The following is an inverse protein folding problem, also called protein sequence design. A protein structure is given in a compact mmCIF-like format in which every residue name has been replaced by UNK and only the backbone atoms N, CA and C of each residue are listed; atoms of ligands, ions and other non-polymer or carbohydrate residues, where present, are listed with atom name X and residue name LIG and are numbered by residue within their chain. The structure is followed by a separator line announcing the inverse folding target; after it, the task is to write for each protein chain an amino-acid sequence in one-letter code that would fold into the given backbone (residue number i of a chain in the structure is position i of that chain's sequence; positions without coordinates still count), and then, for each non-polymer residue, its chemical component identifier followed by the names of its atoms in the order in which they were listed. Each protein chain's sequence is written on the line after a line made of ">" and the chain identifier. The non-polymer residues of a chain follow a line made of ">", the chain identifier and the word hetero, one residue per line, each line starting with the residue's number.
data_IF_270224747272
#
_entry.id   IF_270224747272
#
_cell.length_a   1.000
_cell.length_b   1.000
_cell.length_c   1.000
_cell.angle_alpha   90.00
_cell.angle_beta   90.00
_cell.angle_gamma   90.00
#
_symmetry.space_group_name_H-M   'P 1'
#
loop_
_entity.id
_entity.type
_entity.pdbx_description
1 polymer ?
#
# COMPACT_ATOMS: atom_id res chain seq x y z
N UNK A 1 26.79 35.52 -11.67
CA UNK A 1 26.39 35.40 -10.56
C UNK A 1 26.31 33.71 -9.98
N UNK A 2 27.05 33.77 -8.94
CA UNK A 2 26.77 32.19 -8.52
C UNK A 2 26.25 30.74 -9.51
N UNK A 3 27.13 30.34 -9.99
CA UNK A 3 27.28 28.91 -10.51
C UNK A 3 27.03 28.17 -9.16
N UNK A 4 26.40 27.88 -8.60
CA UNK A 4 26.30 26.93 -7.49
C UNK A 4 27.14 25.55 -8.01
N UNK A 5 28.09 25.15 -7.88
CA UNK A 5 28.65 24.03 -8.15
C UNK A 5 27.97 22.73 -6.85
N UNK A 6 26.42 22.30 -7.58
CA UNK A 6 25.61 21.29 -6.83
C UNK A 6 26.39 20.36 -6.98
N UNK A 7 26.60 19.34 -6.10
CA UNK A 7 26.79 18.34 -5.80
C UNK A 7 26.18 17.46 -6.87
N UNK A 8 26.37 16.38 -7.22
CA UNK A 8 25.87 15.84 -8.53
C UNK A 8 24.46 14.91 -7.88
N UNK A 9 23.83 14.94 -8.88
CA UNK A 9 22.21 14.56 -7.85
C UNK A 9 22.65 13.03 -7.91
N UNK A 10 21.89 12.66 -6.66
CA UNK A 10 22.10 10.83 -6.38
C UNK A 10 21.24 10.12 -7.12
N UNK A 11 21.73 8.99 -7.29
CA UNK A 11 20.38 7.76 -8.19
C UNK A 11 19.72 7.86 -7.20
N UNK A 12 19.44 7.96 -6.06
CA UNK A 12 18.22 7.69 -5.62
C UNK A 12 17.36 9.21 -5.14
N UNK A 13 17.97 10.40 -5.41
CA UNK A 13 17.41 12.04 -5.74
C UNK A 13 16.63 11.86 -7.37
N UNK A 14 17.43 11.38 -8.40
CA UNK A 14 17.25 11.30 -9.80
C UNK A 14 15.54 10.25 -9.73
N UNK A 15 16.03 9.11 -9.57
CA UNK A 15 14.70 8.09 -9.37
C UNK A 15 13.27 8.58 -9.31
N UNK A 16 13.44 9.12 -7.76
CA UNK A 16 12.78 9.62 -6.96
C UNK A 16 11.86 11.31 -7.94
N UNK A 17 12.82 11.51 -8.24
CA UNK A 17 12.31 13.19 -9.45
C UNK A 17 11.54 12.78 -10.62
N UNK A 18 11.79 11.15 -10.94
CA UNK A 18 11.33 10.49 -12.34
C UNK A 18 9.47 10.76 -12.63
N UNK A 19 9.21 11.71 -13.20
CA UNK A 19 7.40 11.25 -14.16
C UNK A 19 6.97 10.49 -13.30
N UNK A 20 6.08 10.21 -12.45
CA UNK A 20 4.98 8.86 -12.13
C UNK A 20 6.00 8.18 -10.65
N UNK A 21 7.29 8.96 -10.15
CA UNK A 21 7.59 8.38 -9.01
C UNK A 21 7.56 9.46 -7.71
N UNK A 22 6.41 10.31 -7.86
CA UNK A 22 6.00 11.36 -6.71
C UNK A 22 5.38 10.63 -5.60
N UNK A 23 4.91 8.87 -5.42
CA UNK A 23 5.06 8.80 -4.34
C UNK A 23 5.94 8.16 -3.13
N UNK A 24 6.99 7.84 -4.06
CA UNK A 24 8.72 7.14 -3.11
C UNK A 24 9.32 8.33 -2.24
N UNK A 25 9.10 7.57 -0.97
CA UNK A 25 10.35 8.24 -0.51
C UNK A 25 11.54 8.39 -0.55
N UNK A 26 12.46 9.37 -0.37
CA UNK A 26 13.78 9.29 -0.30
C UNK A 26 14.37 8.10 0.35
N UNK A 27 15.15 7.02 -0.02
CA UNK A 27 15.77 5.96 1.53
C UNK A 27 16.59 6.97 1.89
N UNK A 28 17.15 7.27 2.92
CA UNK A 28 18.17 7.38 3.27
C UNK A 28 19.53 6.21 3.30
N UNK A 29 20.97 7.03 2.33
CA UNK A 29 22.01 5.60 2.44
C UNK A 29 22.26 5.04 3.24
N UNK A 30 22.27 5.75 4.74
CA UNK A 30 22.74 4.74 5.81
C UNK A 30 21.59 3.40 6.11
N UNK A 31 20.23 3.58 5.71
CA UNK A 31 19.02 2.21 6.01
C UNK A 31 19.80 0.95 4.72
N UNK A 32 20.72 1.86 3.89
CA UNK A 32 20.75 0.82 2.46
C UNK A 32 21.87 0.34 3.13
N UNK A 33 22.44 0.89 3.48
CA UNK A 33 23.88 0.06 4.32
C UNK A 33 24.05 -0.67 5.05
N UNK A 34 23.00 -0.99 5.93
CA UNK A 34 22.52 -1.81 7.02
C UNK A 34 22.27 -3.13 6.01
N UNK A 35 23.10 -3.97 5.90
CA UNK A 35 22.64 -5.42 5.68
C UNK A 35 21.32 -6.05 5.92
N UNK A 36 21.16 -6.18 7.45
CA UNK A 36 19.74 -6.19 8.52
C UNK A 36 18.69 -6.08 7.77
N UNK A 37 18.52 -4.98 6.86
CA UNK A 37 16.98 -4.20 6.63
C UNK A 37 17.07 -5.11 4.88
N UNK A 38 18.50 -5.43 4.54
CA UNK A 38 18.62 -6.00 3.26
C UNK A 38 18.16 -7.60 3.31
N UNK A 39 18.05 -8.03 4.52
CA UNK A 39 18.03 -9.41 4.56
C UNK A 39 16.96 -9.94 3.51
N UNK A 40 17.62 -11.29 2.98
CA UNK A 40 16.39 -11.74 2.24
C UNK A 40 16.03 -11.50 0.38
N UNK A 41 16.22 -10.36 0.62
CA UNK A 41 16.33 -9.35 -1.12
C UNK A 41 17.48 -9.74 -2.20
N UNK A 42 18.68 -10.21 -1.82
CA UNK A 42 19.35 -10.76 -2.90
C UNK A 42 18.83 -12.10 -3.54
N UNK A 43 17.93 -12.57 -2.86
CA UNK A 43 17.19 -14.01 -3.57
C UNK A 43 16.27 -13.80 -4.33
N UNK A 44 15.83 -12.23 -5.07
CA UNK A 44 14.71 -11.73 -5.20
C UNK A 44 15.04 -11.35 -6.64
N UNK A 45 15.96 -10.37 -6.79
CA UNK A 45 16.74 -9.25 -7.45
C UNK A 45 18.12 -9.95 -8.03
N UNK A 46 17.70 -9.89 -9.44
CA UNK A 46 19.12 -10.66 -10.27
C UNK A 46 20.34 -9.29 -10.70
N UNK A 47 21.62 -9.81 -10.47
CA UNK A 47 22.62 -8.69 -10.78
C UNK A 47 22.51 -7.72 -9.25
N UNK A 48 22.45 -8.36 -8.11
CA UNK A 48 21.88 -7.67 -6.90
C UNK A 48 23.10 -6.76 -6.74
N UNK A 49 24.23 -7.19 -6.37
CA UNK A 49 25.28 -6.25 -6.15
C UNK A 49 25.99 -5.20 -7.19
N UNK A 50 25.36 -5.55 -8.62
CA UNK A 50 25.75 -4.88 -9.73
C UNK A 50 24.46 -3.49 -9.34
N UNK A 51 23.11 -4.07 -8.76
CA UNK A 51 22.26 -3.18 -8.89
C UNK A 51 22.52 -2.00 -7.66
N UNK A 52 23.03 -2.74 -6.51
CA UNK A 52 22.90 -2.20 -4.99
C UNK A 52 23.93 -0.96 -5.12
N UNK A 53 25.54 -0.91 -6.07
CA UNK A 53 26.65 -0.57 -5.96
C UNK A 53 26.07 0.56 -7.14
N UNK A 54 24.86 0.38 -8.25
CA UNK A 54 24.37 1.47 -8.58
C UNK A 54 22.75 2.57 -8.16
N UNK A 55 22.48 2.22 -7.26
CA UNK A 55 21.60 2.83 -6.38
C UNK A 55 22.34 3.91 -5.41
N UNK A 56 23.66 3.38 -4.92
CA UNK A 56 24.62 3.84 -4.15
C UNK A 56 25.66 4.88 -4.57
N UNK A 57 25.65 5.13 -6.23
CA UNK A 57 26.35 5.53 -6.45
C UNK A 57 27.82 5.13 -6.53
N UNK A 58 27.92 3.77 -6.39
CA UNK A 58 29.26 3.50 -5.95
C UNK A 58 30.11 3.11 -7.32
N UNK A 59 31.27 4.28 -7.84
CA UNK A 59 32.01 4.19 -9.15
C UNK A 59 32.47 2.40 -9.07
N UNK A 60 32.48 1.25 -10.07
CA UNK A 60 33.19 0.56 -10.43
C UNK A 60 34.12 0.51 -10.11
N UNK A 61 35.00 -0.64 -9.70
CA UNK A 61 36.43 -0.43 -9.87
C UNK A 61 36.99 -0.60 -11.35
N UNK A 62 37.34 0.04 -11.58
CA UNK A 62 37.71 0.40 -12.95
C UNK A 62 38.75 -0.88 -13.09
N UNK A 63 38.89 -2.05 -13.59
CA UNK A 63 39.71 -3.48 -13.72
C UNK A 63 40.55 -2.68 -14.52
N UNK A 64 41.95 -2.62 -13.66
CA UNK A 64 43.04 -2.42 -14.34
C UNK A 64 43.44 -3.17 -15.30
N UNK A 65 42.46 -4.40 -15.58
CA UNK A 65 43.01 -5.43 -16.20
C UNK A 65 43.00 -5.44 -17.93
N UNK A 66 42.45 -4.45 -18.44
CA UNK A 66 42.04 -3.89 -19.76
C UNK A 66 43.78 -3.91 -20.43
N UNK A 67 44.93 -3.49 -19.60
CA UNK A 67 46.36 -3.39 -20.45
C UNK A 67 47.24 -4.01 -20.56
N UNK A 68 47.10 -5.49 -19.63
CA UNK A 68 47.89 -6.19 -20.27
C UNK A 68 47.54 -7.81 -21.68
N UNK A 69 46.96 -7.45 -22.43
CA UNK A 69 46.77 -8.62 -23.62
C UNK A 69 47.46 -7.66 -24.72
N UNK A 70 48.25 -6.88 -24.84
CA UNK A 70 49.06 -5.95 -25.92
C UNK A 70 50.43 -6.88 -25.98
N UNK A 71 51.01 -7.61 -25.68
CA UNK A 71 52.14 -8.70 -25.67
C UNK A 71 52.17 -9.89 -26.30
N UNK A 72 52.18 -10.37 -26.82
CA UNK A 72 52.66 -11.81 -27.66
C UNK A 72 51.99 -12.37 -28.76
N UNK A 73 52.54 -11.78 -30.02
CA UNK A 73 52.41 -12.70 -32.00
C UNK A 73 53.03 -12.01 -32.67
N UNK A 74 54.63 -11.06 -32.54
CA UNK A 74 55.33 -10.50 -33.61
C UNK A 74 55.55 -12.28 -34.35
N UNK A 75 55.33 -12.61 -35.34
CA UNK A 75 55.59 -13.85 -36.17
C UNK A 75 55.33 -15.06 -35.91
N UNK A 76 53.56 -15.13 -37.08
CA UNK A 76 54.41 -15.72 -38.95
C UNK A 76 53.55 -15.28 -39.45
N UNK A 77 54.28 -14.95 -40.87
CA UNK A 77 53.60 -15.07 -42.12
C UNK A 77 52.88 -15.58 -42.92
N UNK A 78 51.77 -15.16 -43.09
CA UNK A 78 50.82 -15.97 -44.39
C UNK A 78 49.43 -15.99 -44.19
N UNK A 79 48.62 -15.25 -44.98
CA UNK A 79 47.00 -15.87 -45.24
C UNK A 79 45.50 -15.22 -45.08
N UNK A 80 45.52 -13.94 -45.82
CA UNK A 80 44.59 -13.48 -46.40
C UNK A 80 43.74 -12.97 -45.49
N UNK A 81 43.51 -11.32 -45.11
CA UNK A 81 42.93 -10.30 -44.62
C UNK A 81 41.25 -10.61 -45.06
N UNK A 82 41.04 -10.73 -43.22
CA UNK A 82 39.33 -10.24 -43.43
C UNK A 82 39.25 -10.38 -41.79
N UNK A 83 40.16 -9.44 -41.28
CA UNK A 83 39.52 -8.73 -39.74
C UNK A 83 38.60 -7.79 -39.73
N UNK A 84 37.52 -8.33 -39.44
CA UNK A 84 36.06 -7.33 -39.66
C UNK A 84 35.52 -6.92 -38.72
N UNK A 85 34.80 -5.71 -38.69
CA UNK A 85 34.61 -4.76 -37.56
C UNK A 85 33.55 -5.68 -36.50
N UNK A 86 33.44 -6.49 -36.41
CA UNK A 86 32.10 -7.35 -36.18
C UNK A 86 32.30 -7.83 -34.21
N UNK A 87 33.31 -7.77 -34.16
CA UNK A 87 34.16 -8.12 -32.62
C UNK A 87 33.85 -7.29 -31.60
N UNK A 88 34.33 -5.87 -31.81
CA UNK A 88 33.94 -4.83 -30.84
C UNK A 88 32.45 -4.49 -31.11
N UNK A 89 31.45 -4.50 -32.12
CA UNK A 89 30.23 -4.18 -31.99
C UNK A 89 29.91 -5.49 -31.27
N UNK A 90 29.82 -6.09 -31.24
CA UNK A 90 29.16 -7.62 -30.38
C UNK A 90 29.66 -7.74 -29.09
N UNK A 91 30.74 -7.03 -28.48
CA UNK A 91 31.32 -6.54 -27.22
C UNK A 91 30.54 -5.70 -26.42
N UNK A 92 30.46 -4.17 -27.58
CA UNK A 92 29.65 -3.02 -26.81
C UNK A 92 28.09 -3.96 -27.05
N UNK A 93 27.65 -4.45 -28.07
CA UNK A 93 25.86 -4.65 -27.57
C UNK A 93 25.64 -5.61 -26.58
N UNK A 94 26.84 -6.62 -25.74
CA UNK A 94 26.47 -6.86 -24.62
C UNK A 94 26.90 -5.98 -23.39
N UNK A 95 27.64 -5.45 -23.23
CA UNK A 95 28.09 -4.35 -22.19
C UNK A 95 26.54 -3.55 -22.00
N UNK A 96 26.07 -3.06 -23.07
CA UNK A 96 24.80 -2.24 -23.44
C UNK A 96 23.47 -3.47 -22.84
N UNK A 97 23.65 -4.51 -23.19
CA UNK A 97 22.31 -5.54 -22.34
C UNK A 97 22.94 -5.50 -21.15
N UNK A 98 23.87 -5.63 -20.81
CA UNK A 98 24.11 -5.93 -19.25
C UNK A 98 23.73 -5.23 -18.51
N UNK A 99 24.21 -3.28 -18.77
CA UNK A 99 23.85 -2.06 -18.01
C UNK A 99 21.93 -1.99 -18.32
N UNK A 100 21.28 -2.25 -18.89
CA UNK A 100 20.16 -2.70 -19.06
C UNK A 100 19.51 -3.27 -18.32
N UNK A 101 19.50 -4.53 -17.66
CA UNK A 101 19.55 -5.75 -16.66
C UNK A 101 19.89 -4.80 -15.51
N UNK A 102 20.99 -4.17 -14.97
CA UNK A 102 21.51 -3.54 -14.27
C UNK A 102 20.26 -2.48 -13.61
N UNK A 103 20.52 -1.68 -14.48
CA UNK A 103 19.20 -1.23 -14.55
C UNK A 103 18.02 -1.25 -14.24
N UNK A 104 17.52 -2.09 -14.54
CA UNK A 104 16.31 -2.62 -14.11
C UNK A 104 16.08 -3.13 -12.91
N UNK A 105 17.05 -3.99 -12.60
CA UNK A 105 17.25 -5.05 -11.27
C UNK A 105 17.10 -3.61 -10.18
N UNK A 106 17.87 -2.29 -10.11
CA UNK A 106 18.35 -1.11 -9.69
C UNK A 106 16.70 -0.79 -8.98
N UNK A 107 16.01 -0.82 -10.28
CA UNK A 107 14.94 0.22 -9.87
C UNK A 107 13.90 -0.90 -8.86
N UNK A 108 13.70 -2.35 -9.44
CA UNK A 108 13.26 -3.36 -8.56
C UNK A 108 13.94 -3.10 -7.45
N UNK A 109 15.11 -3.64 -6.97
CA UNK A 109 15.70 -3.66 -5.82
C UNK A 109 15.03 -2.30 -5.05
N UNK A 110 15.58 -0.74 -5.62
CA UNK A 110 14.92 -0.03 -4.67
C UNK A 110 13.37 0.38 -4.19
N UNK A 111 12.72 0.11 -5.28
CA UNK A 111 11.36 -0.76 -4.77
C UNK A 111 11.17 -1.53 -3.91
N UNK A 112 11.99 -2.17 -3.25
CA UNK A 112 11.51 -3.52 -2.31
C UNK A 112 12.34 -3.00 -1.08
N UNK A 113 13.40 -2.34 -1.04
CA UNK A 113 14.06 -1.31 -0.36
C UNK A 113 12.70 -0.46 0.29
N UNK A 114 12.88 0.48 -0.51
CA UNK A 114 11.27 1.40 -0.19
C UNK A 114 9.94 0.70 0.37
N UNK A 115 9.79 -0.32 0.02
CA UNK A 115 8.31 -1.06 1.24
C UNK A 115 8.82 -1.41 2.63
N UNK A 116 10.37 -1.44 2.74
CA UNK A 116 10.74 -1.62 3.54
C UNK A 116 10.74 -0.66 4.80
N UNK A 117 11.24 0.45 3.94
CA UNK A 117 11.74 1.60 4.40
C UNK A 117 10.25 2.45 5.02
N UNK A 118 9.75 2.69 4.21
CA UNK A 118 8.29 3.09 4.69
C UNK A 118 7.69 2.65 5.82
N UNK A 119 7.79 1.49 6.50
CA UNK A 119 7.45 1.01 7.36
C UNK A 119 8.88 0.94 8.60
N UNK A 120 9.63 1.78 8.50
CA UNK A 120 10.16 2.23 9.59
C UNK A 120 10.18 3.86 9.84
N UNK A 121 10.90 4.04 11.30
CA UNK A 121 10.26 5.52 11.67
C UNK A 121 10.93 6.46 10.90
N UNK A 122 11.97 6.68 9.91
CA UNK A 122 12.40 7.49 9.42
C UNK A 122 11.52 7.46 8.30
N UNK A 123 11.53 6.30 7.83
CA UNK A 123 10.25 6.93 6.13
C UNK A 123 9.29 6.87 6.40
N UNK A 124 8.40 6.43 7.54
CA UNK A 124 6.78 6.49 7.33
C UNK A 124 6.73 8.36 8.18
N UNK A 125 7.79 8.77 8.97
CA UNK A 125 7.96 10.58 9.03
C UNK A 125 8.02 11.03 7.51
N UNK A 126 8.97 10.32 6.86
CA UNK A 126 9.04 11.12 5.18
C UNK A 126 7.60 11.29 4.75
N UNK A 127 7.17 9.84 4.59
CA UNK A 127 5.69 9.43 4.11
C UNK A 127 4.56 10.85 4.81
N UNK A 128 4.73 11.08 6.28
CA UNK A 128 3.79 11.57 6.56
C UNK A 128 3.63 12.98 6.20
N UNK A 129 4.73 14.19 6.15
CA UNK A 129 5.15 14.69 5.46
C UNK A 129 4.58 15.15 3.70
N UNK A 130 5.07 14.01 2.97
CA UNK A 130 4.14 13.68 2.05
C UNK A 130 2.69 14.24 1.86
N UNK A 131 1.86 12.86 2.91
CA UNK A 131 0.75 12.91 3.13
C UNK A 131 -0.04 14.73 3.25
N UNK A 132 0.60 15.26 4.62
CA UNK A 132 0.51 16.67 4.73
C UNK A 132 0.51 17.75 3.80
N UNK A 133 1.26 17.36 2.57
CA UNK A 133 1.70 18.35 1.27
C UNK A 133 0.29 17.93 0.39
N UNK A 134 -0.21 16.33 0.42
CA UNK A 134 -1.17 15.99 -0.24
C UNK A 134 -0.69 15.33 -1.63
N UNK A 135 0.27 15.04 -1.61
CA UNK A 135 1.41 14.61 -3.14
C UNK A 135 0.18 12.98 -3.55
N UNK A 136 0.05 12.19 -2.68
CA UNK A 136 -0.78 11.08 -2.83
C UNK A 136 -2.36 11.10 -3.41
N UNK A 137 -2.86 12.54 -3.77
CA UNK A 137 -4.25 12.96 -4.18
C UNK A 137 -5.14 12.48 -3.05
N UNK A 138 -6.29 12.64 -3.46
CA UNK A 138 -7.37 12.32 -2.33
C UNK A 138 -8.56 11.40 -3.31
N UNK A 139 -9.29 10.85 -2.53
CA UNK A 139 -10.43 10.38 -2.59
C UNK A 139 -11.68 10.51 -3.77
N UNK A 140 -11.85 9.52 -4.69
CA UNK A 140 -12.27 10.09 -6.10
C UNK A 140 -14.17 10.43 -5.16
N UNK A 141 -14.33 9.78 -3.77
CA UNK A 141 -15.67 9.76 -3.66
C UNK A 141 -16.20 10.97 -2.93
N UNK A 142 -17.46 11.52 -3.58
CA UNK A 142 -17.87 12.86 -3.22
C UNK A 142 -17.90 13.27 -1.48
N UNK A 143 -18.70 12.04 -1.09
CA UNK A 143 -19.14 12.11 0.40
C UNK A 143 -17.88 11.87 1.04
N UNK A 144 -16.89 11.68 0.88
CA UNK A 144 -15.32 12.01 1.23
C UNK A 144 -14.78 13.16 1.80
N UNK A 145 -15.50 13.84 0.89
CA UNK A 145 -15.00 15.16 1.06
C UNK A 145 -13.48 15.87 0.81
N UNK A 146 -12.98 15.08 -0.35
CA UNK A 146 -11.72 15.33 -1.08
C UNK A 146 -10.49 14.20 0.25
N UNK A 147 -10.77 13.70 1.03
CA UNK A 147 -10.06 13.08 1.65
C UNK A 147 -8.61 12.89 1.28
N UNK A 148 -7.28 13.23 1.78
CA UNK A 148 -6.46 12.69 1.47
C UNK A 148 -5.97 10.95 1.48
N UNK A 149 -5.54 10.76 0.06
CA UNK A 149 -5.13 9.20 0.16
C UNK A 149 -3.84 8.91 0.13
N UNK A 150 -3.71 7.62 0.73
CA UNK A 150 -1.98 7.14 1.00
C UNK A 150 -2.06 5.68 -0.17
N UNK A 151 -0.68 5.74 -0.48
CA UNK A 151 -0.34 4.33 -1.30
C UNK A 151 -0.43 3.21 -1.08
N UNK A 152 -0.80 2.43 -1.59
CA UNK A 152 -0.90 0.79 -1.23
C UNK A 152 -0.59 -0.07 -1.84
N UNK A 153 0.08 -1.05 -2.28
CA UNK A 153 0.26 -2.30 -3.04
C UNK A 153 -1.53 -3.49 -2.53
N UNK A 154 -1.76 -4.11 -3.81
CA UNK A 154 -2.58 -4.94 -3.43
C UNK A 154 -1.97 -6.47 -3.24
N UNK A 155 -0.82 -6.36 -3.39
CA UNK A 155 0.14 -7.93 -3.04
C UNK A 155 1.33 -7.37 -2.89
N UNK A 156 2.18 -8.04 -2.29
CA UNK A 156 3.88 -7.54 -1.91
C UNK A 156 4.68 -8.71 -2.93
N UNK A 157 4.34 -9.07 -3.60
CA UNK A 157 4.69 -9.64 -4.99
C UNK A 157 4.73 -8.98 -6.00
N UNK A 158 5.89 -9.04 -6.69
CA UNK A 158 6.50 -7.45 -7.40
C UNK A 158 5.57 -8.54 -8.93
N UNK A 159 5.40 -7.44 -10.00
CA UNK A 159 4.48 -8.14 -10.95
C UNK A 159 3.07 -8.07 -11.25
N UNK A 160 2.35 -8.58 -9.96
CA UNK A 160 0.74 -8.93 -9.81
C UNK A 160 -0.07 -7.65 -9.64
N UNK A 161 0.26 -6.32 -9.41
CA UNK A 161 -0.89 -5.38 -10.05
C UNK A 161 0.55 -3.75 -9.62
N UNK A 162 -0.34 -2.75 -10.28
CA UNK A 162 0.21 -1.55 -9.67
C UNK A 162 -0.26 -0.99 -8.34
N UNK A 163 0.51 0.31 -7.94
CA UNK A 163 0.25 1.02 -6.84
C UNK A 163 -1.43 1.60 -6.96
N UNK A 164 -1.65 1.51 -5.72
CA UNK A 164 -3.29 1.99 -5.54
C UNK A 164 -3.68 3.13 -4.20
N UNK A 165 -4.48 3.63 -4.00
CA UNK A 165 -4.75 4.68 -3.26
C UNK A 165 -5.87 3.94 -2.24
N UNK A 166 -5.48 3.98 -0.96
CA UNK A 166 -6.71 3.96 -0.12
C UNK A 166 -6.79 5.27 0.45
N UNK A 167 -8.24 5.25 0.56
CA UNK A 167 -8.66 6.27 0.96
C UNK A 167 -9.17 6.10 2.88
N UNK A 168 -8.94 6.34 4.38
CA UNK A 168 -9.16 6.54 5.39
C UNK A 168 -10.28 6.55 5.58
N UNK A 169 -10.82 7.69 4.93
CA UNK A 169 -12.52 8.30 5.37
C UNK A 169 -13.52 7.16 4.75
N UNK A 170 -13.58 6.50 3.98
CA UNK A 170 -14.15 5.15 3.23
C UNK A 170 -13.77 3.74 3.36
N UNK A 171 -12.47 3.72 3.70
CA UNK A 171 -11.89 2.34 3.43
C UNK A 171 -12.06 1.67 2.49
N UNK A 172 -11.41 2.01 1.12
CA UNK A 172 -11.60 1.40 0.33
C UNK A 172 -10.49 1.78 -0.90
N UNK A 173 -10.16 1.18 -2.00
CA UNK A 173 -8.96 1.33 -2.51
C UNK A 173 -9.17 2.14 -3.97
N UNK A 174 -8.93 2.69 -4.31
CA UNK A 174 -8.35 3.00 -5.82
C UNK A 174 -7.52 3.56 -6.75
N UNK A 175 -7.58 2.89 -7.95
CA UNK A 175 -6.76 3.39 -8.98
C UNK A 175 -6.32 4.77 -9.44
N UNK A 176 -5.14 5.48 -9.12
CA UNK A 176 -4.67 6.45 -9.57
C UNK A 176 -5.07 7.23 -10.86
N UNK A 177 -5.73 8.49 -10.32
CA UNK A 177 -6.47 9.00 -11.78
C UNK A 177 -5.33 9.40 -12.82
N UNK A 178 -4.33 9.47 -12.65
CA UNK A 178 -2.86 9.91 -13.57
C UNK A 178 -2.90 8.41 -14.14
N UNK A 179 -2.63 8.47 -15.63
CA UNK A 179 -2.35 7.01 -16.00
C UNK A 179 -0.64 6.58 -15.54
N UNK A 180 0.46 8.12 -15.09
CA UNK A 180 1.72 7.99 -15.31
C UNK A 180 2.02 6.80 -13.91
N UNK A 181 1.09 6.44 -13.24
CA UNK A 181 1.53 5.46 -12.11
C UNK A 181 0.89 4.00 -12.20
N UNK A 182 0.67 4.03 -13.53
CA UNK A 182 0.43 2.58 -13.92
C UNK A 182 1.70 1.88 -14.14
N UNK A 183 2.54 2.58 -14.18
CA UNK A 183 3.99 1.31 -14.19
C UNK A 183 4.57 1.23 -13.32
N UNK A 184 4.40 1.78 -11.89
CA UNK A 184 4.65 1.85 -10.58
C UNK A 184 3.98 0.17 -9.99
N UNK A 185 4.96 -0.27 -9.87
CA UNK A 185 4.46 -2.00 -8.83
C UNK A 185 3.84 -1.32 -7.67
N UNK A 186 2.77 -2.10 -6.95
CA UNK A 186 2.35 -1.36 -5.83
C UNK A 186 2.72 -2.37 -4.59
N UNK A 187 3.60 -3.59 -5.18
CA UNK A 187 4.70 -4.28 -4.00
C UNK A 187 5.71 -3.26 -3.72
N UNK A 188 5.78 -2.00 -4.18
CA UNK A 188 7.04 -1.51 -3.06
C UNK A 188 6.48 0.05 -2.41
N UNK A 189 5.29 -0.10 -2.57
CA UNK A 189 4.24 0.37 -1.21
C UNK A 189 3.74 -0.84 -0.27
N UNK A 190 4.03 -2.10 -0.42
CA UNK A 190 3.62 -3.08 -0.10
C UNK A 190 2.11 -2.92 0.90
N UNK A 191 1.19 -3.84 1.47
CA UNK A 191 -0.23 -3.76 1.85
C UNK A 191 0.07 -3.48 3.71
N UNK A 192 1.22 -3.15 4.29
CA UNK A 192 1.28 -2.91 5.83
C UNK A 192 0.98 -1.67 5.64
N UNK A 193 1.98 -0.68 4.77
CA UNK A 193 2.43 0.76 5.16
C UNK A 193 0.86 1.59 5.50
N UNK A 194 -0.11 1.77 4.56
CA UNK A 194 -1.49 2.17 5.10
C UNK A 194 -1.62 2.28 6.62
N UNK A 195 -2.24 1.19 6.87
CA UNK A 195 -2.28 0.86 8.12
C UNK A 195 -1.43 1.09 9.22
N UNK A 196 -0.27 0.88 8.99
CA UNK A 196 0.76 1.33 10.13
C UNK A 196 0.41 2.78 10.07
N UNK A 197 0.71 3.19 8.77
CA UNK A 197 0.28 5.28 9.30
C UNK A 197 -0.43 5.32 10.32
N UNK A 198 -1.89 5.04 10.05
CA UNK A 198 -2.74 5.73 10.31
C UNK A 198 -3.26 5.33 12.37
N UNK A 199 -2.14 4.00 12.25
CA UNK A 199 -1.71 3.75 13.70
C UNK A 199 -1.04 4.62 14.61
N UNK A 200 -0.01 4.83 13.69
CA UNK A 200 1.26 5.35 14.48
C UNK A 200 0.75 6.80 14.42
N UNK A 201 -0.64 7.49 13.52
CA UNK A 201 -0.59 8.91 13.58
C UNK A 201 -1.68 9.12 13.56
N UNK A 202 -2.84 8.60 14.90
CA UNK A 202 -3.68 8.70 15.45
C UNK A 202 -4.36 10.40 15.23
N UNK A 203 -4.14 11.19 15.16
CA UNK A 203 -3.92 12.04 15.17
C UNK A 203 -4.66 13.37 13.81
N UNK A 204 -3.94 12.62 13.05
CA UNK A 204 -4.26 13.02 11.70
C UNK A 204 -5.41 13.73 11.63
N UNK A 205 -5.50 14.95 10.72
CA UNK A 205 -7.16 14.98 10.14
C UNK A 205 -7.30 14.27 9.02
N UNK A 206 -8.09 13.45 8.98
CA UNK A 206 -8.43 12.27 7.60
C UNK A 206 -9.57 13.60 7.10
N UNK A 207 -9.60 14.48 7.34
CA UNK A 207 -10.95 15.37 6.32
C UNK A 207 -10.50 16.55 5.45
N UNK A 208 -11.12 16.83 4.73
CA UNK A 208 -10.48 18.46 3.96
C UNK A 208 -10.47 19.53 4.95
N UNK A 209 -11.28 19.16 6.42
CA UNK A 209 -10.62 20.42 7.40
C UNK A 209 -9.59 20.37 8.07
N UNK A 210 -8.73 19.56 7.83
CA UNK A 210 -7.30 19.27 8.10
C UNK A 210 -6.63 20.66 7.66
N UNK A 211 -6.82 21.55 6.84
CA UNK A 211 -6.06 22.80 6.17
C UNK A 211 -6.99 23.64 6.72
N UNK A 212 -8.08 23.92 7.63
CA UNK A 212 -8.47 25.15 8.05
C UNK A 212 -8.54 24.67 9.43
N UNK A 213 -8.23 23.27 9.51
CA UNK A 213 -8.33 23.39 11.59
C UNK A 213 -6.39 23.30 12.24
N UNK A 214 -5.83 23.24 10.80
CA UNK A 214 -4.09 23.49 11.07
C UNK A 214 -4.43 24.56 11.93
N UNK A 215 -4.93 26.03 11.68
CA UNK A 215 -5.30 27.40 12.23
C UNK A 215 -5.99 26.92 14.09
N UNK A 216 -6.70 25.76 14.22
CA UNK A 216 -7.51 25.43 15.13
C UNK A 216 -6.71 24.58 16.08
N UNK A 217 -5.41 23.83 16.07
CA UNK A 217 -4.93 23.40 17.22
C UNK A 217 -4.99 24.20 18.21
N UNK A 218 -6.22 24.18 18.89
CA UNK A 218 -6.57 24.55 20.40
C UNK A 218 -6.78 23.12 20.62
N UNK A 219 -5.94 22.71 21.22
CA UNK A 219 -5.83 21.24 22.57
C UNK A 219 -7.13 21.09 22.63
N UNK A 220 -8.05 19.99 21.85
CA UNK A 220 -9.15 19.28 22.30
C UNK A 220 -9.38 18.04 23.06
N UNK A 221 -8.27 18.56 24.10
CA UNK A 221 -8.54 17.40 25.87
C UNK A 221 -7.80 16.13 25.59
N UNK A 222 -7.31 15.88 26.34
CA UNK A 222 -6.39 14.49 26.55
C UNK A 222 -7.29 13.38 27.14
N UNK A 223 -8.94 13.54 27.01
CA UNK A 223 -9.63 12.12 27.50
C UNK A 223 -10.63 11.99 26.13
N UNK A 224 -9.72 11.95 24.75
CA UNK A 224 -10.74 11.16 23.90
C UNK A 224 -11.00 9.64 24.12
N UNK A 225 -11.42 9.15 24.30
CA UNK A 225 -11.57 7.38 24.16
C UNK A 225 -11.13 6.87 23.07
N UNK A 226 -10.11 6.32 22.97
CA UNK A 226 -9.77 5.83 21.54
C UNK A 226 -10.19 4.19 21.50
N UNK A 227 -10.76 3.75 20.17
CA UNK A 227 -11.41 2.67 20.02
C UNK A 227 -10.33 2.12 19.04
N UNK A 228 -9.37 0.81 19.55
CA UNK A 228 -8.51 -0.18 18.85
C UNK A 228 -7.19 0.55 18.68
N UNK A 229 -7.63 1.65 19.52
CA UNK A 229 -5.64 2.17 19.20
C UNK A 229 -6.11 3.67 18.11
N UNK A 230 -7.42 3.70 17.55
CA UNK A 230 -7.77 5.05 16.56
C UNK A 230 -8.57 5.51 17.60
N UNK A 231 -8.72 6.87 17.38
CA UNK A 231 -10.05 7.82 17.24
C UNK A 231 -11.35 7.35 17.01
N UNK A 232 -12.52 7.76 17.71
CA UNK A 232 -13.90 7.28 16.94
C UNK A 232 -14.02 7.80 15.40
N UNK A 233 -13.51 9.15 15.94
CA UNK A 233 -13.88 10.24 14.45
C UNK A 233 -13.11 10.20 13.50
N UNK A 234 -11.59 9.51 13.23
CA UNK A 234 -11.29 8.93 12.22
C UNK A 234 -11.37 7.65 12.01
N UNK A 235 -11.90 6.91 12.71
CA UNK A 235 -12.93 5.31 12.45
C UNK A 235 -13.77 5.71 10.80
N UNK A 236 -12.96 5.65 9.60
CA UNK A 236 -14.43 5.93 8.15
C UNK A 236 -15.11 6.96 8.71
N UNK A 237 -14.68 8.18 8.69
CA UNK A 237 -15.58 9.18 8.55
C UNK A 237 -16.59 9.87 7.54
N UNK A 238 -16.14 9.39 6.22
CA UNK A 238 -16.70 8.88 4.88
C UNK A 238 -17.74 7.77 4.59
N UNK A 239 -17.97 7.28 5.83
CA UNK A 239 -19.32 6.28 6.06
C UNK A 239 -20.14 6.59 6.93
N UNK A 240 -21.21 5.67 6.80
CA UNK A 240 -22.22 5.99 7.74
C UNK A 240 -23.73 6.39 7.39
N UNK A 241 -24.96 6.50 8.08
CA UNK A 241 -25.61 7.67 7.63
C UNK A 241 -25.59 8.98 7.10
N UNK A 242 -26.35 9.19 6.10
CA UNK A 242 -26.29 10.74 4.75
C UNK A 242 -24.79 10.66 4.27
N UNK A 243 -23.66 9.77 4.42
CA UNK A 243 -22.66 9.78 3.53
C UNK A 243 -23.06 8.53 2.13
N UNK A 244 -23.66 7.76 2.84
CA UNK A 244 -24.26 7.04 1.57
C UNK A 244 -24.99 7.84 0.40
N UNK A 245 -24.70 7.57 -1.00
CA UNK A 245 -25.10 8.52 -2.16
C UNK A 245 -26.93 7.75 -2.25
N UNK A 246 -28.08 8.93 -2.21
CA UNK A 246 -29.52 8.41 -2.11
C UNK A 246 -29.52 8.73 -3.55
N UNK A 247 -30.02 7.42 -4.83
CA UNK A 247 -30.50 7.68 -6.16
C UNK A 247 -31.70 8.28 -5.66
N UNK A 248 -31.91 10.14 -6.88
CA UNK A 248 -33.18 10.73 -6.49
C UNK A 248 -33.19 10.54 -8.22
N UNK A 249 -34.66 10.07 -8.70
CA UNK A 249 -35.09 10.79 -10.02
C UNK A 249 -36.77 11.29 -9.94
N UNK A 250 -36.60 12.54 -10.56
CA UNK A 250 -37.69 13.66 -10.38
C UNK A 250 -37.99 13.84 -8.69
N UNK A 251 -36.81 14.07 -7.84
CA UNK A 251 -36.96 13.79 -6.60
C UNK A 251 -37.49 12.72 -5.58
N UNK A 252 -38.18 11.93 -6.21
CA UNK A 252 -38.12 10.84 -5.44
C UNK A 252 -37.12 9.82 -5.51
N UNK A 253 -36.73 8.76 -4.31
CA UNK A 253 -35.93 8.04 -3.48
C UNK A 253 -36.27 6.37 -4.87
N UNK A 254 -34.94 6.33 -5.60
CA UNK A 254 -35.25 5.00 -6.42
C UNK A 254 -35.55 4.00 -4.95
N UNK A 255 -36.53 2.75 -5.88
CA UNK A 255 -36.46 1.72 -5.20
C UNK A 255 -35.54 1.00 -5.11
N UNK A 256 -35.40 0.17 -3.72
CA UNK A 256 -34.11 -0.69 -3.45
C UNK A 256 -34.60 -1.85 -4.39
N UNK A 257 -35.55 -2.51 -4.67
CA UNK A 257 -36.31 -3.52 -5.14
C UNK A 257 -36.09 -3.15 -6.74
N UNK A 258 -35.57 -2.15 -7.42
CA UNK A 258 -35.72 -1.32 -9.07
C UNK A 258 -34.42 -2.11 -9.47
N UNK A 259 -34.51 -2.63 -10.69
CA UNK A 259 -33.08 -2.75 -11.19
C UNK A 259 -32.01 -1.36 -11.73
N UNK A 260 -31.97 -0.36 -11.68
CA UNK A 260 -30.94 1.05 -10.99
C UNK A 260 -31.48 1.09 -10.17
N UNK A 261 -31.96 0.35 -9.06
CA UNK A 261 -31.79 0.41 -7.86
C UNK A 261 -30.35 0.45 -6.84
N UNK A 262 -30.03 1.02 -5.37
CA UNK A 262 -29.01 1.48 -5.34
C UNK A 262 -28.37 -0.42 -4.74
N UNK A 263 -27.35 -1.02 -5.27
CA UNK A 263 -26.93 -2.16 -4.96
C UNK A 263 -25.94 -2.31 -3.70
N UNK A 264 -26.10 -3.36 -3.26
CA UNK A 264 -24.65 -3.67 -2.33
C UNK A 264 -24.56 -2.45 -1.10
N UNK A 265 -25.51 -1.54 -0.95
CA UNK A 265 -25.88 -0.51 0.30
C UNK A 265 -24.81 -1.23 1.67
N UNK A 266 -24.92 -2.10 1.76
CA UNK A 266 -24.01 -2.79 2.96
C UNK A 266 -22.83 -2.73 2.93
N UNK A 267 -22.33 -2.90 2.00
CA UNK A 267 -20.86 -2.67 1.80
C UNK A 267 -19.94 -1.32 2.26
N UNK A 268 -20.93 -0.46 2.85
CA UNK A 268 -20.70 0.63 2.70
C UNK A 268 -21.41 1.40 4.02
N UNK A 269 -22.14 0.53 4.43
CA UNK A 269 -22.72 0.91 5.87
C UNK A 269 -21.54 0.51 7.12
N UNK A 270 -21.94 1.67 7.97
CA UNK A 270 -21.59 1.60 9.26
C UNK A 270 -22.52 1.79 10.88
N UNK A 271 -22.39 1.23 11.60
CA UNK A 271 -23.05 1.23 12.85
C UNK A 271 -23.09 2.95 12.92
N UNK A 272 -24.44 2.87 13.71
CA UNK A 272 -24.61 4.29 14.15
C UNK A 272 -23.65 4.57 15.78
N UNK A 273 -23.70 3.10 16.26
CA UNK A 273 -22.49 3.48 17.70
C UNK A 273 -21.48 3.00 17.53
N UNK A 274 -20.18 3.48 17.64
CA UNK A 274 -18.62 2.98 17.18
C UNK A 274 -18.34 2.14 18.88
N UNK A 275 -18.80 2.78 19.79
CA UNK A 275 -18.76 1.15 20.48
C UNK A 275 -18.82 -0.17 20.30
N UNK A 276 -19.26 -0.67 19.50
CA UNK A 276 -19.75 -2.06 18.84
C UNK A 276 -18.52 -2.36 18.19
N UNK A 277 -17.64 -1.56 17.52
CA UNK A 277 -16.79 -2.00 16.97
C UNK A 277 -15.36 -2.50 17.74
N UNK A 278 -15.26 -1.81 19.31
CA UNK A 278 -14.34 -2.03 20.44
C UNK A 278 -14.23 -3.39 20.33
N UNK A 279 -12.81 -4.36 19.93
CA UNK A 279 -12.60 -5.68 19.90
C UNK A 279 -12.19 -5.76 21.17
N UNK A 280 -11.49 -5.33 21.40
CA UNK A 280 -10.02 -5.31 23.23
C UNK A 280 -11.94 -5.43 23.99
N UNK A 281 -12.63 -4.22 24.10
CA UNK A 281 -13.75 -4.44 25.22
C UNK A 281 -14.89 -6.15 24.87
N UNK A 282 -15.04 -6.05 23.64
CA UNK A 282 -16.16 -6.94 23.30
C UNK A 282 -15.34 -8.49 23.61
N UNK A 283 -13.61 -8.43 23.39
CA UNK A 283 -12.91 -10.12 24.05
C UNK A 283 -13.41 -9.74 25.85
N UNK A 284 -12.86 -8.81 26.22
CA UNK A 284 -12.73 -8.87 27.83
C UNK A 284 -14.37 -9.42 28.60
N UNK A 285 -15.37 -8.87 27.87
CA UNK A 285 -17.17 -9.20 28.38
C UNK A 285 -17.09 -10.57 27.90
N UNK A 286 -16.72 -11.05 26.33
CA UNK A 286 -16.61 -12.41 26.34
C UNK A 286 -16.06 -13.41 27.56
N UNK A 287 -14.90 -13.19 28.01
CA UNK A 287 -13.82 -14.05 28.50
C UNK A 287 -13.78 -13.74 30.13
N UNK A 288 -13.92 -12.74 30.10
CA UNK A 288 -14.18 -12.44 32.02
C UNK A 288 -15.69 -12.61 32.87
N UNK A 289 -16.83 -12.63 31.63
CA UNK A 289 -18.12 -13.59 32.29
C UNK A 289 -17.70 -15.01 32.15
N UNK A 290 -16.81 -15.87 31.97
CA UNK A 290 -16.06 -17.10 31.86
C UNK A 290 -14.87 -17.66 32.95
N UNK A 291 -14.33 -17.03 33.59
CA UNK A 291 -13.64 -16.59 34.88
C UNK A 291 -14.45 -17.17 35.94
N UNK A 292 -15.51 -16.53 36.71
CA UNK A 292 -16.59 -16.71 37.67
C UNK A 292 -17.59 -17.62 37.65
N UNK A 293 -16.72 -18.82 36.71
CA UNK A 293 -17.56 -20.20 37.16
C UNK A 293 -16.36 -21.70 37.31
N UNK A 294 -15.17 -21.29 37.73
CA UNK A 294 -14.47 -22.28 38.06
C UNK A 294 -14.28 -22.36 39.49
N UNK A 295 -14.84 -21.94 40.17
CA UNK A 295 -14.50 -22.23 41.79
C UNK A 295 -15.39 -22.40 42.99
N UNK A 296 -16.26 -23.33 41.99
CA UNK A 296 -17.42 -23.88 43.05
C UNK A 296 -17.32 -25.76 42.79
N UNK A 297 -16.43 -26.74 42.75
CA UNK A 297 -16.42 -27.83 42.55
C UNK A 297 -15.88 -28.51 44.07
N UNK A 298 -16.61 -28.50 45.48
CA UNK A 298 -16.79 -29.58 45.94
C UNK A 298 -18.01 -29.35 47.35
N UNK A 299 -19.11 -30.80 47.56
CA UNK A 299 -20.12 -31.17 48.57
C UNK A 299 -21.27 -30.99 48.20
N UNK A 300 -21.67 -31.98 47.49
CA UNK A 300 -22.65 -32.18 48.13
C UNK A 300 -24.25 -32.85 47.32
N UNK A 301 -24.99 -33.83 47.12
CA UNK A 301 -26.10 -33.85 46.80
C UNK A 301 -27.14 -33.25 47.74
N UNK A 302 -28.21 -32.24 46.86
CA UNK A 302 -29.55 -32.88 47.71
C UNK A 302 -30.83 -32.01 46.60
N UNK A 303 -31.75 -32.62 45.49
CA UNK A 303 -32.67 -32.77 45.46
C UNK A 303 -33.52 -31.23 45.49
N UNK A 304 -34.22 -30.40 44.48
CA UNK A 304 -35.30 -30.13 44.49
C UNK A 304 -35.22 -28.71 43.42
N UNK A 305 -36.39 -28.85 42.07
CA UNK A 305 -37.05 -27.55 41.86
C UNK A 305 -36.37 -27.04 40.47
N UNK A 306 -36.50 -27.49 39.10
CA UNK A 306 -36.97 -26.69 38.14
C UNK A 306 -37.42 -25.07 38.49
N UNK A 307 -36.05 -24.44 37.39
CA UNK A 307 -36.74 -23.41 36.25
C UNK A 307 -35.47 -22.61 35.60
N UNK A 308 -35.49 -23.57 34.64
CA UNK A 308 -34.92 -23.42 33.51
C UNK A 308 -35.11 -22.18 32.56
N UNK A 309 -34.34 -21.35 32.68
CA UNK A 309 -34.24 -19.74 32.00
C UNK A 309 -32.97 -20.16 31.19
N UNK A 310 -33.80 -20.66 29.81
CA UNK A 310 -33.28 -20.06 28.26
C UNK A 310 -33.04 -18.95 27.99
N UNK A 311 -31.99 -18.52 28.54
CA UNK A 311 -31.30 -16.59 27.84
C UNK A 311 -31.22 -16.91 26.22
N UNK A 312 -31.50 -16.17 25.21
CA UNK A 312 -31.43 -16.82 24.33
C UNK A 312 -30.13 -16.04 23.37
N UNK A 313 -29.43 -17.31 23.28
CA UNK A 313 -28.30 -16.98 21.92
C UNK A 313 -29.02 -15.79 21.19
N UNK A 314 -28.61 -14.95 21.31
CA UNK A 314 -28.54 -13.60 19.89
C UNK A 314 -27.28 -13.85 19.05
N UNK A 315 -27.09 -15.40 18.79
CA UNK A 315 -26.25 -15.42 17.11
C UNK A 315 -26.64 -14.12 16.40
N UNK A 316 -25.69 -13.31 16.01
CA UNK A 316 -25.98 -12.16 14.56
C UNK A 316 -26.75 -13.48 13.54
N UNK A 317 -27.48 -13.29 13.55
CA UNK A 317 -27.93 -13.69 12.45
C UNK A 317 -27.80 -13.80 11.06
N UNK A 318 -26.79 -13.48 10.36
CA UNK A 318 -26.63 -13.58 9.03
C UNK A 318 -27.39 -14.25 8.29
N UNK A 319 -27.69 -13.33 7.88
CA UNK A 319 -29.29 -13.59 7.36
C UNK A 319 -28.67 -14.00 5.79
N UNK A 320 -28.21 -15.46 5.96
CA UNK A 320 -28.57 -16.57 4.73
C UNK A 320 -29.87 -16.58 4.05
N UNK A 321 -30.72 -15.44 3.22
CA UNK A 321 -31.65 -15.09 2.36
C UNK A 321 -31.13 -16.16 1.55
N UNK A 322 -31.45 -17.40 1.30
CA UNK A 322 -31.84 -18.47 0.61
C UNK A 322 -32.89 -17.56 -0.93
N UNK A 323 -32.15 -17.21 -1.77
CA UNK A 323 -32.46 -17.23 -2.78
C UNK A 323 -31.81 -18.07 -4.34
N UNK A 324 -32.53 -19.08 -4.47
CA UNK A 324 -32.13 -20.15 -5.32
C UNK A 324 -31.62 -19.13 -6.55
N UNK A 325 -30.24 -19.22 -6.50
CA UNK A 325 -29.39 -18.68 -7.54
C UNK A 325 -29.17 -19.57 -8.55
N UNK A 326 -29.64 -20.36 -9.66
CA UNK A 326 -28.92 -21.22 -10.70
C UNK A 326 -27.98 -20.53 -11.60
N UNK A 327 -26.75 -21.21 -11.34
CA UNK A 327 -25.50 -21.04 -11.88
C UNK A 327 -25.58 -20.28 -13.03
N UNK A 328 -24.87 -18.97 -13.26
CA UNK A 328 -25.16 -18.17 -14.61
C UNK A 328 -23.44 -18.21 -14.85
N UNK A 329 -23.05 -19.01 -16.04
CA UNK A 329 -22.18 -18.74 -17.04
C UNK A 329 -21.76 -17.79 -16.95
N UNK A 330 -20.86 -16.98 -17.41
CA UNK A 330 -20.03 -15.80 -17.60
C UNK A 330 -19.56 -15.69 -18.95
N UNK A 331 -20.40 -15.23 -19.82
CA UNK A 331 -20.53 -14.79 -21.34
C UNK A 331 -19.62 -13.57 -21.33
N UNK A 332 -18.59 -13.35 -21.82
CA UNK A 332 -17.41 -12.08 -22.14
C UNK A 332 -18.17 -11.25 -23.50
N UNK A 333 -17.98 -10.06 -23.14
CA UNK A 333 -18.25 -9.29 -24.81
C UNK A 333 -19.54 -8.53 -24.80
N UNK A 334 -19.71 -7.47 -24.92
CA UNK A 334 -20.54 -6.37 -25.73
C UNK A 334 -19.95 -6.22 -27.28
N UNK A 335 -20.74 -7.01 -28.35
CA UNK A 335 -20.57 -6.71 -29.55
C UNK A 335 -21.72 -6.48 -30.03
N UNK A 336 -22.33 -5.39 -30.94
CA UNK A 336 -23.86 -5.71 -31.62
C UNK A 336 -24.48 -4.19 -31.19
N UNK A 337 -23.53 -3.97 -32.25
CA UNK A 337 -24.42 -2.62 -33.42
C UNK A 337 -25.15 -2.76 -34.08
N UNK A 338 -26.48 -1.85 -34.06
CA UNK A 338 -27.66 -1.75 -35.78
C UNK A 338 -28.01 -3.01 -35.76
N UNK A 339 -29.09 -2.79 -35.71
CA UNK A 339 -30.22 -2.57 -36.94
C UNK A 339 -31.80 -2.05 -36.31
#
# INVERSE_FOLDING_TARGET
>A
MSTSSGTPESWISSFCSLLGHEYFAEVSEEFIEDDFNLTGLQNQVAMYKEALEMILDVEPEEDEEEDDEEEEDEEDISGDARDGPGRERRHHSRVASDLSVIESSAEMLYGLIHQRFICSRAGIQQMSEKYELGHFGVCPRTNCNQTRTLPVGLSDIPGEDTVKLFCPSCLDVYVPPNSRFQTVDGAFFGRTFGALFLLTFPEYDLSRSGAEAASSLARTGEDQAMINGMYPKNIAPGLGRNKIYEPKIYGFRVSEVADSGPRMQWLRDKPDDLAILDEARNFAEEHDAESDDEDDDDEGMTNTGRHGTKRQYNSVIRQKQGRNGTAMEVDANGAGSEL
#
